data_IF_737701805831
#
_entry.id   IF_737701805831
#
_cell.length_a   1.000
_cell.length_b   1.000
_cell.length_c   1.000
_cell.angle_alpha   90.00
_cell.angle_beta   90.00
_cell.angle_gamma   90.00
#
_symmetry.space_group_name_H-M   'P 1'
#
loop_
_entity.id
_entity.type
_entity.pdbx_description
1 polymer ?
#
# COMPACT_ATOMS: atom_id res chain seq x y z
N UNK A 1 -0.59 -15.85 33.44
CA UNK A 1 -0.45 -16.18 31.88
C UNK A 1 -1.07 -14.39 31.17
N UNK A 2 -0.28 -13.77 31.10
CA UNK A 2 -0.80 -12.77 30.05
C UNK A 2 -1.51 -13.26 29.08
N UNK A 3 -2.79 -12.48 29.00
CA UNK A 3 -3.61 -12.25 28.15
C UNK A 3 -3.42 -11.40 27.07
N UNK A 4 -2.14 -11.76 26.26
CA UNK A 4 -2.05 -11.30 24.74
C UNK A 4 -1.97 -12.45 23.85
N UNK A 5 -2.19 -12.13 22.84
CA UNK A 5 -1.42 -12.95 21.02
C UNK A 5 -0.56 -11.95 20.68
N UNK A 6 0.13 -13.14 19.78
CA UNK A 6 0.72 -12.39 18.84
C UNK A 6 0.28 -11.10 17.73
N UNK A 7 1.31 -10.31 17.87
CA UNK A 7 0.94 -8.38 17.27
C UNK A 7 0.07 -7.91 17.69
N UNK A 8 -0.77 -8.02 19.20
CA UNK A 8 -1.11 -7.28 20.53
C UNK A 8 -0.18 -6.50 20.45
N UNK A 9 -0.42 -5.08 20.50
CA UNK A 9 0.21 -3.78 20.86
C UNK A 9 0.05 -4.07 22.89
N UNK A 10 1.29 -3.85 23.18
CA UNK A 10 1.47 -4.35 24.37
C UNK A 10 2.22 -2.82 25.70
N UNK A 11 1.62 -2.76 26.58
CA UNK A 11 2.49 -2.05 27.48
C UNK A 11 3.16 -2.83 28.47
N UNK A 12 4.14 -2.44 28.32
CA UNK A 12 5.10 -3.08 29.13
C UNK A 12 5.71 -1.92 30.49
N UNK A 13 6.05 -2.83 31.84
CA UNK A 13 6.95 -1.63 33.19
C UNK A 13 7.98 -2.42 32.70
N UNK A 14 9.44 -1.97 33.14
CA UNK A 14 10.27 -3.16 33.64
C UNK A 14 11.52 -1.65 33.68
N UNK A 15 12.89 -2.91 34.18
CA UNK A 15 13.91 -2.12 34.21
C UNK A 15 15.01 -2.46 33.08
N UNK A 16 15.61 -1.57 32.60
CA UNK A 16 16.77 -1.40 31.22
C UNK A 16 17.85 -2.04 32.44
N UNK A 17 18.55 -3.09 31.92
CA UNK A 17 19.48 -4.11 32.45
C UNK A 17 20.67 -4.39 31.31
N UNK A 18 21.86 -3.90 31.74
CA UNK A 18 22.90 -4.78 30.92
C UNK A 18 23.45 -6.09 31.26
N UNK A 19 23.19 -6.79 30.29
CA UNK A 19 23.74 -8.58 30.43
C UNK A 19 24.59 -9.15 29.07
N UNK A 20 25.87 -9.25 29.56
CA UNK A 20 26.87 -9.62 28.47
C UNK A 20 27.38 -8.47 27.68
N UNK A 21 26.84 -6.97 27.80
CA UNK A 21 27.67 -5.98 26.44
C UNK A 21 26.05 -5.47 25.68
N UNK A 22 25.13 -6.49 25.93
CA UNK A 22 23.73 -5.83 25.64
C UNK A 22 22.45 -5.79 26.59
N UNK A 23 21.98 -4.40 26.52
CA UNK A 23 20.46 -3.75 26.88
C UNK A 23 19.71 -4.75 26.48
N UNK A 24 18.95 -4.83 28.01
CA UNK A 24 17.73 -6.03 27.83
C UNK A 24 16.97 -5.67 29.02
N UNK A 25 15.40 -5.54 28.86
CA UNK A 25 14.25 -4.95 29.31
C UNK A 25 13.75 -6.23 30.59
N UNK A 26 14.01 -6.01 31.95
CA UNK A 26 13.64 -6.73 32.75
C UNK A 26 12.35 -6.56 32.86
N UNK A 27 11.21 -7.04 32.24
CA UNK A 27 9.65 -7.20 32.32
C UNK A 27 9.30 -7.26 33.82
N UNK A 28 8.81 -6.54 34.82
CA UNK A 28 7.69 -6.68 35.90
C UNK A 28 6.59 -6.71 35.50
N UNK A 29 5.78 -5.96 34.84
CA UNK A 29 4.20 -5.74 34.08
C UNK A 29 4.33 -5.76 33.13
N UNK A 30 2.92 -6.00 32.51
CA UNK A 30 2.68 -6.18 30.83
C UNK A 30 1.10 -5.93 30.72
N UNK A 31 0.85 -5.60 29.95
CA UNK A 31 -0.55 -5.88 29.86
C UNK A 31 -0.95 -5.82 28.22
N UNK A 32 -2.10 -5.67 27.49
CA UNK A 32 -2.57 -5.40 26.58
C UNK A 32 -2.84 -3.69 26.12
N UNK A 33 -2.36 -2.52 25.50
CA UNK A 33 -2.90 -1.40 25.24
C UNK A 33 -4.24 -1.57 24.49
N UNK A 34 -5.15 -0.11 25.61
CA UNK A 34 -5.77 -0.06 24.89
C UNK A 34 -6.25 0.61 23.53
N UNK A 35 -7.19 0.33 22.55
CA UNK A 35 -7.11 0.73 21.71
C UNK A 35 -6.89 2.88 21.09
N UNK A 36 -7.56 2.87 22.21
CA UNK A 36 -6.56 5.07 22.04
C UNK A 36 -5.48 4.91 22.46
N UNK A 37 -4.74 3.87 22.99
CA UNK A 37 -3.42 3.99 23.92
C UNK A 37 -2.21 4.17 23.27
N UNK A 38 -2.19 4.13 22.05
CA UNK A 38 -1.58 4.16 20.97
C UNK A 38 -1.40 4.23 19.42
N UNK A 39 -0.65 4.64 18.42
CA UNK A 39 -1.14 4.95 17.41
C UNK A 39 -0.39 3.97 16.30
N UNK A 40 -1.03 3.08 16.42
CA UNK A 40 -0.41 1.88 14.99
C UNK A 40 1.04 2.51 14.06
N UNK A 41 0.70 3.75 13.51
CA UNK A 41 1.55 4.08 12.60
C UNK A 41 3.01 4.07 13.63
N UNK A 42 3.00 4.74 15.11
CA UNK A 42 4.06 4.61 15.39
C UNK A 42 5.13 3.56 15.56
N UNK A 43 4.57 2.13 15.47
CA UNK A 43 5.36 0.79 15.66
C UNK A 43 5.32 0.36 14.38
N UNK A 44 4.81 0.76 12.94
CA UNK A 44 4.66 0.70 11.96
C UNK A 44 5.78 1.09 10.76
N UNK A 45 6.99 0.49 10.28
CA UNK A 45 7.25 0.63 9.24
C UNK A 45 6.51 1.96 7.86
N UNK A 46 6.95 2.70 8.09
CA UNK A 46 5.75 4.28 7.17
C UNK A 46 6.85 4.69 6.16
N UNK A 47 6.47 5.12 4.91
CA UNK A 47 7.08 6.02 4.31
C UNK A 47 7.94 7.30 4.66
N UNK A 48 9.17 7.65 4.55
CA UNK A 48 9.47 8.60 4.88
C UNK A 48 8.96 10.26 4.20
N UNK A 49 7.97 9.66 3.00
CA UNK A 49 7.19 10.60 2.07
C UNK A 49 6.20 11.38 2.56
N UNK A 50 5.64 12.20 2.30
CA UNK A 50 4.33 13.14 2.29
C UNK A 50 3.66 11.97 1.30
N UNK A 51 2.35 10.91 1.81
CA UNK A 51 1.39 10.48 1.08
C UNK A 51 0.90 11.77 0.24
N UNK A 52 0.29 12.78 0.37
CA UNK A 52 -0.48 13.16 0.43
C UNK A 52 0.14 14.04 -1.31
N UNK A 53 1.35 14.46 -1.07
CA UNK A 53 1.74 14.98 -2.10
C UNK A 53 2.37 13.67 -2.98
N UNK A 54 2.67 12.49 -2.03
CA UNK A 54 2.98 11.32 -3.84
C UNK A 54 1.36 11.27 -4.35
N UNK A 55 0.44 11.25 -3.97
CA UNK A 55 -0.44 10.67 -4.45
C UNK A 55 -1.05 12.25 -5.43
N UNK A 56 -1.04 13.11 -4.88
CA UNK A 56 -1.60 14.49 -5.96
C UNK A 56 -0.77 14.68 -7.13
N UNK A 57 0.72 14.08 -6.92
CA UNK A 57 1.52 13.69 -8.24
C UNK A 57 1.21 12.66 -9.20
N UNK A 58 0.94 11.47 -8.28
CA UNK A 58 0.57 10.81 -9.64
C UNK A 58 -1.29 10.96 -9.97
N UNK A 59 -1.88 11.84 -9.52
CA UNK A 59 -3.28 12.13 -10.23
C UNK A 59 -2.88 13.07 -11.10
N UNK A 60 -1.61 13.45 -10.98
CA UNK A 60 -1.47 14.26 -12.50
C UNK A 60 -1.08 14.14 -13.47
N UNK A 61 0.01 12.60 -13.29
CA UNK A 61 -0.23 11.67 -14.23
C UNK A 61 -1.37 11.40 -14.84
N UNK A 62 -2.17 10.85 -14.20
CA UNK A 62 -3.32 10.83 -14.45
C UNK A 62 -4.26 11.45 -14.99
N UNK A 63 -4.07 12.63 -14.75
CA UNK A 63 -5.09 13.76 -15.84
C UNK A 63 -4.57 14.05 -17.25
N UNK A 64 -3.27 13.19 -17.38
CA UNK A 64 -2.74 13.76 -18.52
C UNK A 64 -3.09 12.70 -19.71
N UNK A 65 -3.29 11.68 -19.22
CA UNK A 65 -4.11 10.49 -19.92
C UNK A 65 -5.46 10.87 -20.93
N UNK A 66 -5.68 10.87 -21.79
CA UNK A 66 -6.46 11.93 -23.60
C UNK A 66 -7.42 10.76 -23.63
N UNK A 67 -7.33 8.95 -23.62
CA UNK A 67 -7.97 8.53 -23.94
C UNK A 67 -9.18 8.33 -23.60
N UNK A 68 -10.49 8.39 -23.59
CA UNK A 68 -11.84 8.23 -22.60
C UNK A 68 -11.76 6.90 -22.16
N UNK A 69 -11.58 5.92 -22.27
CA UNK A 69 -11.93 4.42 -21.72
C UNK A 69 -10.60 4.40 -20.52
N UNK A 70 -9.57 4.87 -20.72
CA UNK A 70 -8.35 4.41 -19.99
C UNK A 70 -8.65 5.51 -18.98
N UNK A 71 -9.35 6.86 -19.20
CA UNK A 71 -9.12 7.80 -17.93
C UNK A 71 -10.69 7.19 -17.37
N UNK A 72 -11.39 6.66 -17.45
CA UNK A 72 -12.31 6.05 -16.92
C UNK A 72 -12.07 5.00 -15.88
N UNK A 73 -11.09 4.36 -15.79
CA UNK A 73 -10.74 3.27 -15.32
C UNK A 73 -9.74 4.08 -14.28
N UNK A 74 -8.98 5.01 -14.57
CA UNK A 74 -8.51 5.89 -13.64
C UNK A 74 -9.66 6.49 -12.69
N UNK A 75 -10.01 7.08 -12.97
CA UNK A 75 -11.51 7.61 -12.14
C UNK A 75 -12.07 7.12 -11.30
N UNK A 76 -12.46 5.62 -12.00
CA UNK A 76 -13.02 4.57 -11.01
C UNK A 76 -12.65 4.09 -9.71
N UNK A 77 -10.97 3.63 -9.87
CA UNK A 77 -10.03 3.72 -8.54
C UNK A 77 -9.65 4.77 -8.08
N UNK A 78 -9.22 5.83 -8.84
CA UNK A 78 -8.23 6.55 -7.84
C UNK A 78 -9.04 8.64 -7.77
N UNK A 79 -10.35 8.51 -7.87
CA UNK A 79 -11.03 9.26 -7.93
C UNK A 79 -12.47 9.24 -7.14
N UNK A 80 -13.04 7.71 -7.52
CA UNK A 80 -14.94 8.11 -6.98
C UNK A 80 -14.33 6.83 -5.98
N UNK A 81 -13.75 5.97 -5.66
CA UNK A 81 -13.80 4.41 -4.98
C UNK A 81 -12.82 5.19 -3.57
N UNK A 82 -13.34 6.11 -2.76
CA UNK A 82 -12.25 6.58 -1.54
C UNK A 82 -12.59 5.69 -0.58
N UNK A 83 -12.78 4.61 -0.05
CA UNK A 83 -12.39 3.28 0.11
C UNK A 83 -10.92 2.84 -0.76
N UNK A 84 -11.42 2.78 -1.91
CA UNK A 84 -9.90 2.14 -2.31
C UNK A 84 -8.64 3.44 -2.16
N UNK A 85 -8.84 4.22 -2.35
CA UNK A 85 -7.80 5.51 -2.56
C UNK A 85 -7.27 5.60 -0.83
N UNK A 86 -8.02 5.21 0.28
CA UNK A 86 -7.58 5.29 1.28
C UNK A 86 -6.62 4.04 1.77
N UNK A 87 -7.57 2.63 1.15
CA UNK A 87 -6.27 1.72 1.14
C UNK A 87 -5.22 1.67 0.47
N UNK A 88 -5.13 2.28 -0.61
CA UNK A 88 -3.90 2.27 -1.58
C UNK A 88 -2.82 3.24 -1.29
N UNK A 89 -3.59 3.80 -0.48
CA UNK A 89 -2.49 5.49 0.22
C UNK A 89 -1.87 4.55 1.60
N UNK A 90 -2.07 4.13 2.00
CA UNK A 90 -2.12 3.38 3.07
C UNK A 90 -1.63 2.01 3.03
N UNK A 91 -1.35 1.43 2.36
CA UNK A 91 -0.62 -0.16 1.79
C UNK A 91 0.44 -0.49 1.49
N UNK A 92 0.97 -1.45 1.92
CA UNK A 92 2.26 -2.01 1.11
C UNK A 92 2.36 -2.41 0.03
N UNK A 93 3.57 -2.45 -0.32
CA UNK A 93 3.94 -2.68 -1.90
C UNK A 93 4.30 -4.38 -1.75
N UNK A 94 4.49 -4.62 -0.66
CA UNK A 94 5.23 -6.61 -0.46
C UNK A 94 4.99 -6.58 1.17
N UNK A 95 5.26 -8.15 1.62
CA UNK A 95 5.27 -8.56 2.72
C UNK A 95 6.11 -7.97 3.84
N UNK A 96 7.34 -7.96 3.24
CA UNK A 96 9.00 -8.00 3.92
C UNK A 96 9.72 -6.88 2.91
N UNK A 97 9.86 -6.82 2.00
CA UNK A 97 11.34 -6.50 1.16
C UNK A 97 10.90 -5.15 0.75
N UNK A 98 11.28 -4.82 -0.61
CA UNK A 98 10.78 -3.23 -0.95
C UNK A 98 9.47 -2.84 -1.04
N UNK A 99 9.52 -1.45 -0.25
CA UNK A 99 8.45 -1.25 -0.29
C UNK A 99 7.23 -1.50 0.47
N UNK A 100 8.01 -2.56 1.49
CA UNK A 100 6.97 -3.53 3.00
C UNK A 100 6.48 -2.72 3.92
N UNK A 101 6.27 -1.44 3.67
CA UNK A 101 6.18 -0.57 4.46
C UNK A 101 4.59 0.40 4.12
N UNK A 102 3.78 0.82 5.01
CA UNK A 102 2.63 1.72 4.81
C UNK A 102 3.35 2.93 3.97
N UNK A 103 2.62 3.09 2.94
CA UNK A 103 2.53 3.71 1.67
C UNK A 103 3.18 3.41 0.68
N UNK A 104 3.90 1.93 0.81
CA UNK A 104 4.86 1.44 0.04
C UNK A 104 4.01 1.51 -1.57
N UNK A 105 2.88 0.97 -1.35
CA UNK A 105 2.04 1.25 -2.63
C UNK A 105 2.25 1.77 -3.42
N UNK A 106 1.77 3.33 -3.12
CA UNK A 106 1.88 4.35 -3.93
C UNK A 106 2.85 4.53 -3.89
N UNK A 107 4.16 4.63 -3.33
CA UNK A 107 5.59 5.08 -3.71
C UNK A 107 6.00 4.15 -4.61
N UNK A 108 5.80 3.15 -4.67
CA UNK A 108 6.21 1.89 -5.70
C UNK A 108 5.71 2.67 -7.17
N UNK A 109 3.93 2.96 -6.58
CA UNK A 109 3.66 3.04 -7.92
C UNK A 109 3.79 4.58 -8.94
N UNK A 110 3.92 5.22 -7.91
CA UNK A 110 4.52 6.40 -8.38
C UNK A 110 6.05 6.68 -9.15
N UNK A 111 7.03 5.55 -8.54
CA UNK A 111 8.61 5.28 -8.79
C UNK A 111 8.16 4.70 -10.44
N UNK A 112 7.40 3.89 -10.33
CA UNK A 112 6.88 3.23 -11.66
C UNK A 112 6.15 4.19 -13.26
N UNK A 113 5.50 4.73 -12.74
CA UNK A 113 4.81 6.17 -13.18
C UNK A 113 5.76 7.30 -14.04
N UNK A 114 6.96 7.55 -13.25
CA UNK A 114 7.55 8.25 -13.54
C UNK A 114 9.03 7.51 -14.60
N UNK A 115 8.86 6.34 -14.52
CA UNK A 115 9.92 5.79 -14.98
C UNK A 115 8.88 5.77 -16.85
N UNK A 116 7.78 5.38 -16.24
CA UNK A 116 7.04 5.60 -17.81
C UNK A 116 6.74 6.80 -18.59
N UNK A 117 7.15 8.10 -17.46
CA UNK A 117 7.10 9.15 -18.28
C UNK A 117 8.11 9.61 -18.90
N UNK A 118 9.39 9.33 -18.44
CA UNK A 118 10.68 9.08 -19.11
C UNK A 118 10.97 8.06 -20.55
N UNK A 119 10.00 7.16 -20.13
CA UNK A 119 9.60 6.11 -21.17
C UNK A 119 9.55 6.51 -22.18
N UNK A 120 8.14 7.22 -22.31
CA UNK A 120 7.28 7.68 -23.36
C UNK A 120 7.68 9.07 -23.68
N UNK A 121 8.72 10.05 -23.28
CA UNK A 121 9.14 10.91 -24.06
C UNK A 121 10.65 10.32 -24.48
N UNK A 122 11.38 9.57 -23.99
CA UNK A 122 12.59 8.82 -25.27
C UNK A 122 12.10 8.01 -26.53
N UNK A 123 10.57 7.51 -26.50
CA UNK A 123 10.62 6.73 -27.61
C UNK A 123 8.92 7.45 -27.33
N UNK A 124 8.68 8.46 -28.51
CA UNK A 124 8.03 8.57 -29.02
C UNK A 124 6.64 7.76 -30.03
N UNK A 125 6.91 6.27 -29.91
CA UNK A 125 6.32 5.48 -30.62
C UNK A 125 5.35 4.53 -29.60
N UNK A 126 5.84 4.56 -28.04
CA UNK A 126 4.99 4.22 -26.94
C UNK A 126 3.84 5.11 -26.72
N UNK A 127 2.83 4.20 -26.56
CA UNK A 127 1.50 5.06 -26.17
C UNK A 127 1.29 5.12 -24.69
N UNK A 128 1.58 7.02 -24.58
CA UNK A 128 1.83 7.37 -22.77
C UNK A 128 0.80 7.05 -22.26
N UNK A 129 -0.74 7.04 -22.79
CA UNK A 129 -1.91 7.33 -22.11
C UNK A 129 -1.97 5.51 -21.40
N UNK A 130 -1.10 4.64 -22.25
CA UNK A 130 -1.69 3.16 -21.85
C UNK A 130 -0.66 3.20 -21.09
N UNK A 131 1.01 3.00 -21.21
CA UNK A 131 1.55 3.28 -20.44
C UNK A 131 1.44 3.94 -18.86
N UNK A 132 1.13 4.94 -18.92
CA UNK A 132 0.08 5.44 -17.19
C UNK A 132 -0.49 5.05 -16.44
N UNK A 133 -1.84 4.39 -17.48
CA UNK A 133 -2.97 3.48 -16.95
C UNK A 133 -2.25 2.37 -16.52
N UNK A 134 -1.47 1.33 -17.19
CA UNK A 134 -0.67 0.80 -16.80
C UNK A 134 0.03 0.43 -15.67
N UNK A 135 0.59 1.25 -15.52
CA UNK A 135 1.92 1.81 -14.29
C UNK A 135 0.70 2.44 -13.06
N UNK A 136 -0.44 2.83 -13.37
CA UNK A 136 -1.17 3.27 -11.89
C UNK A 136 -1.54 1.36 -11.39
N UNK A 137 -2.21 0.80 -12.60
CA UNK A 137 -2.87 -0.28 -12.62
C UNK A 137 -2.60 -1.19 -11.99
N UNK A 138 -1.06 -1.62 -12.18
CA UNK A 138 -0.12 -2.89 -12.36
C UNK A 138 -0.34 -3.49 -11.20
N UNK A 139 -0.60 -3.00 -9.38
CA UNK A 139 -0.34 -3.39 -8.05
C UNK A 139 -1.56 -3.19 -7.86
N UNK A 140 -3.13 -2.86 -7.98
CA UNK A 140 -4.02 -2.54 -7.55
C UNK A 140 -4.29 -3.98 -6.61
N UNK A 141 -4.19 -5.11 -7.43
CA UNK A 141 -4.52 -6.09 -6.97
C UNK A 141 -3.68 -6.10 -5.86
N UNK A 142 -2.79 -5.74 -5.17
CA UNK A 142 -2.38 -5.79 -3.95
C UNK A 142 -2.92 -4.98 -2.40
N UNK A 143 -3.66 -4.50 -2.71
CA UNK A 143 -4.82 -4.26 -1.85
C UNK A 143 -5.82 -5.47 -1.36
N UNK A 144 -5.94 -6.49 -1.99
CA UNK A 144 -6.43 -7.62 -1.77
C UNK A 144 -5.75 -8.97 -1.61
N UNK A 145 -4.18 -8.87 -2.78
CA UNK A 145 -3.35 -9.52 -1.86
C UNK A 145 -2.88 -9.87 -0.52
N UNK A 146 -2.64 -8.76 0.07
CA UNK A 146 -2.32 -8.33 1.64
C UNK A 146 -3.17 -7.81 2.38
N UNK A 147 -3.47 -8.44 3.52
CA UNK A 147 -3.96 -7.62 4.29
C UNK A 147 -3.18 -6.74 5.14
N UNK A 148 -3.94 -5.60 5.65
CA UNK A 148 -3.35 -4.58 6.17
C UNK A 148 -2.90 -4.53 7.33
N UNK A 149 -2.49 -3.75 7.85
CA UNK A 149 -1.06 -3.58 8.85
C UNK A 149 -2.06 -3.86 10.00
N UNK A 150 -1.39 -4.30 11.69
CA UNK A 150 -0.31 -4.87 11.31
C UNK A 150 0.04 -5.83 10.83
N UNK A 151 -0.82 -6.91 10.31
CA UNK A 151 -0.43 -8.01 9.73
C UNK A 151 0.15 -8.41 8.18
N UNK A 152 0.08 -7.30 7.80
CA UNK A 152 1.05 -7.18 6.57
C UNK A 152 1.21 -8.93 5.50
N UNK A 153 0.70 -9.67 5.56
CA UNK A 153 0.45 -10.97 5.15
C UNK A 153 -0.53 -11.68 4.44
N UNK A 154 -0.34 -12.44 3.45
CA UNK A 154 -1.06 -12.57 2.45
C UNK A 154 -2.07 -13.24 2.90
N UNK A 155 -3.48 -12.95 2.35
CA UNK A 155 -4.89 -13.19 2.13
C UNK A 155 -4.88 -14.82 1.71
N UNK A 156 -5.72 -15.54 2.03
CA UNK A 156 -6.34 -16.33 1.13
C UNK A 156 -7.02 -16.73 -0.07
N UNK A 157 -7.02 -15.33 -0.65
CA UNK A 157 -7.28 -14.73 -2.17
C UNK A 157 -5.76 -14.62 -2.97
N UNK A 158 -4.88 -14.21 -1.77
CA UNK A 158 -3.24 -13.02 -2.12
C UNK A 158 -2.75 -14.78 -2.32
N UNK A 159 -2.88 -16.19 -1.43
CA UNK A 159 -2.10 -16.81 -1.47
C UNK A 159 -2.44 -17.84 -2.99
N UNK A 160 -3.78 -17.83 -3.13
CA UNK A 160 -4.57 -18.78 -4.30
C UNK A 160 -4.02 -17.96 -5.69
N UNK A 161 -4.27 -16.91 -6.11
CA UNK A 161 -4.70 -16.15 -7.13
C UNK A 161 -3.22 -15.06 -7.66
N UNK A 162 -2.51 -14.19 -6.25
CA UNK A 162 -1.52 -13.52 -6.47
C UNK A 162 -2.31 -11.96 -6.81
N UNK A 163 -1.76 -10.82 -6.83
CA UNK A 163 -2.01 -9.78 -7.20
C UNK A 163 -2.31 -9.08 -8.46
N UNK A 164 -2.01 -10.16 -9.72
CA UNK A 164 -1.74 -10.01 -10.77
C UNK A 164 -3.17 -10.33 -11.51
N UNK A 165 -3.40 -12.07 -10.97
CA UNK A 165 -5.20 -12.20 -11.29
C UNK A 165 -5.64 -11.55 -10.56
N UNK A 166 -5.69 -11.07 -9.57
CA UNK A 166 -6.46 -10.30 -8.60
C UNK A 166 -7.03 -8.92 -9.25
N UNK A 167 -5.59 -8.45 -9.97
CA UNK A 167 -5.67 -7.46 -10.45
C UNK A 167 -6.74 -7.27 -11.64
N UNK A 168 -6.56 -8.28 -12.52
CA UNK A 168 -7.14 -8.24 -13.84
C UNK A 168 -8.56 -8.60 -13.13
N UNK A 169 -9.31 -9.21 -12.21
CA UNK A 169 -10.52 -9.22 -12.17
C UNK A 169 -11.48 -7.57 -11.32
N UNK A 170 -10.44 -7.20 -10.82
CA UNK A 170 -10.78 -5.50 -10.12
C UNK A 170 -11.25 -4.88 -11.12
N UNK A 171 -9.75 -4.89 -12.27
CA UNK A 171 -10.34 -3.99 -13.49
C UNK A 171 -11.41 -4.90 -14.41
N UNK A 172 -11.82 -6.12 -14.48
CA UNK A 172 -12.86 -6.29 -15.23
C UNK A 172 -14.30 -6.02 -14.40
N UNK A 173 -13.83 -6.15 -13.52
CA UNK A 173 -15.03 -5.86 -12.59
C UNK A 173 -15.71 -3.93 -12.53
N UNK A 174 -14.49 -3.19 -12.53
CA UNK A 174 -14.38 -1.91 -13.13
C UNK A 174 -14.96 -1.68 -14.29
N UNK A 175 -14.63 -2.37 -15.40
CA UNK A 175 -15.10 -2.27 -16.75
C UNK A 175 -16.55 -2.55 -17.14
N UNK A 176 -16.94 -3.64 -16.08
CA UNK A 176 -18.68 -3.76 -16.30
C UNK A 176 -19.51 -2.77 -15.51
N UNK A 177 -18.44 -2.12 -14.58
CA UNK A 177 -19.41 -0.94 -13.37
C UNK A 177 -19.28 0.78 -14.53
N UNK A 178 -18.34 0.63 -15.28
CA UNK A 178 -18.45 1.83 -16.13
C UNK A 178 -19.57 2.04 -17.51
N UNK A 179 -20.11 2.96 -17.06
CA UNK A 179 -21.53 2.63 -17.81
C UNK A 179 -20.41 3.50 -19.33
N UNK A 180 -21.32 2.81 -20.51
CA UNK A 180 -20.24 2.87 -21.98
C UNK A 180 -21.41 4.44 -22.81
#
# INVERSE_FOLDING_TARGET
IADYDEKDFIEVYGEIISYNGSLQMNIKQLRVAGKEEYSPSDYMPTTEKNVEAMYAELMKYGAQVENPWLQQIIQYFFVKDEAFIEQFKSHSAAKSVHHGFSGGLLEHTLSVVRFCEYMAGAYPILNRDLLYTAAMCHDIGKTRELSSFPDNDYTDDGQLLGHIVIGVEMIDEAICNIEG
#
